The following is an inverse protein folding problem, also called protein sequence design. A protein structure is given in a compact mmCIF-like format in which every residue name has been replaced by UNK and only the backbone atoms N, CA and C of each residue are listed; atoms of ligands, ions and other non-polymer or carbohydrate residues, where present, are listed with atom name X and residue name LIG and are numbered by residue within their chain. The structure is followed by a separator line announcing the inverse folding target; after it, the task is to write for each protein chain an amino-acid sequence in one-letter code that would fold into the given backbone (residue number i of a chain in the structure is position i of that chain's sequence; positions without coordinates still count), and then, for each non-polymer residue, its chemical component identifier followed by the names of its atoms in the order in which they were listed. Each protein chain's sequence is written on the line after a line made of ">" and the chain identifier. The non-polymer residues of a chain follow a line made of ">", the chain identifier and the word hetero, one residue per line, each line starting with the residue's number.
data_IF_353529839829
#
_entry.id   IF_353529839829
#
_cell.length_a   1.000
_cell.length_b   1.000
_cell.length_c   1.000
_cell.angle_alpha   90.00
_cell.angle_beta   90.00
_cell.angle_gamma   90.00
#
_symmetry.space_group_name_H-M   'P 1'
#
loop_
_entity.id
_entity.type
_entity.pdbx_description
1 polymer ?
#
# COMPACT_ATOMS: atom_id res chain seq x y z
N UNK A 1 20.99 -6.10 -11.48
CA UNK A 1 19.47 -6.24 -11.44
C UNK A 1 19.73 -7.52 -10.44
N UNK A 2 19.85 -8.59 -10.38
CA UNK A 2 20.08 -9.62 -9.69
C UNK A 2 20.39 -9.26 -8.89
N UNK A 3 22.15 -8.75 -8.47
CA UNK A 3 22.74 -8.29 -7.56
C UNK A 3 22.48 -7.38 -6.51
N UNK A 4 21.14 -6.55 -7.00
CA UNK A 4 19.82 -5.52 -6.53
C UNK A 4 19.13 -6.25 -5.83
N UNK A 5 18.81 -6.90 -6.46
CA UNK A 5 17.84 -7.62 -5.56
C UNK A 5 17.94 -8.78 -4.66
N UNK A 6 19.10 -9.05 -4.44
CA UNK A 6 20.05 -10.10 -3.64
C UNK A 6 20.52 -8.89 -1.98
N UNK A 7 21.07 -8.22 -2.38
CA UNK A 7 21.01 -6.46 -1.42
C UNK A 7 20.01 -6.43 -0.94
N UNK A 8 18.84 -5.85 -1.51
CA UNK A 8 17.76 -5.95 -1.08
C UNK A 8 16.94 -6.20 -0.14
N UNK A 9 17.02 -7.69 -0.40
CA UNK A 9 16.83 -8.85 0.16
C UNK A 9 17.00 -9.21 1.73
N UNK A 10 18.44 -8.68 1.65
CA UNK A 10 19.74 -8.94 2.86
C UNK A 10 19.17 -7.48 3.71
N UNK A 11 18.87 -6.75 2.82
CA UNK A 11 18.96 -5.10 4.27
C UNK A 11 16.93 -5.52 4.35
N UNK A 12 15.84 -6.08 3.89
CA UNK A 12 14.69 -6.09 4.14
C UNK A 12 14.82 -7.21 5.81
N UNK A 13 15.32 -8.40 5.43
CA UNK A 13 15.33 -9.47 6.57
C UNK A 13 16.19 -8.74 7.52
N UNK A 14 17.50 -8.48 7.36
CA UNK A 14 18.33 -7.15 8.51
C UNK A 14 17.03 -6.08 9.54
N UNK A 15 16.43 -5.77 8.41
CA UNK A 15 15.42 -4.68 9.32
C UNK A 15 14.52 -5.14 10.22
N UNK A 16 13.99 -6.31 9.74
CA UNK A 16 12.97 -6.73 10.09
C UNK A 16 13.27 -7.38 11.70
N UNK A 17 14.41 -7.83 11.51
CA UNK A 17 15.29 -8.56 13.07
C UNK A 17 15.10 -7.53 13.91
N UNK A 18 15.97 -6.33 13.33
CA UNK A 18 16.50 -5.43 14.53
C UNK A 18 14.80 -4.73 14.83
N UNK A 19 13.73 -4.68 14.30
CA UNK A 19 12.63 -4.03 14.66
C UNK A 19 11.63 -5.31 15.72
N UNK A 20 12.14 -6.58 14.91
CA UNK A 20 11.65 -7.37 16.50
C UNK A 20 11.99 -7.65 17.06
N UNK A 21 13.75 -7.55 17.32
CA UNK A 21 14.80 -7.05 18.36
C UNK A 21 14.32 -6.55 19.56
N UNK A 22 14.33 -5.08 18.99
CA UNK A 22 13.93 -3.70 19.99
C UNK A 22 12.56 -4.18 20.20
N UNK A 23 11.38 -4.29 19.61
CA UNK A 23 9.85 -4.15 19.93
C UNK A 23 9.77 -5.41 20.93
N UNK A 24 9.92 -6.46 20.82
CA UNK A 24 9.78 -7.56 21.61
C UNK A 24 10.16 -7.64 23.09
N UNK A 25 11.23 -6.53 23.33
CA UNK A 25 11.82 -6.47 24.31
C UNK A 25 10.65 -5.65 25.43
N UNK A 26 9.68 -4.87 24.58
CA UNK A 26 8.55 -4.25 25.28
C UNK A 26 7.51 -4.94 25.47
N UNK A 27 7.06 -4.48 27.50
CA UNK A 27 5.75 -5.42 27.97
C UNK A 27 4.64 -4.20 28.07
N UNK A 28 3.36 -4.26 27.61
CA UNK A 28 1.92 -3.96 28.29
C UNK A 28 2.15 -2.72 27.30
N UNK A 29 1.76 -1.41 27.96
CA UNK A 29 1.56 0.12 27.56
C UNK A 29 2.71 0.20 26.48
N UNK A 30 4.08 -0.10 26.41
CA UNK A 30 4.30 0.60 26.01
C UNK A 30 4.47 -0.12 24.51
N UNK A 31 4.52 -1.25 24.84
CA UNK A 31 4.68 -2.52 23.69
C UNK A 31 3.29 -1.64 22.65
N UNK A 32 1.54 -1.38 22.98
CA UNK A 32 0.87 -0.87 22.66
C UNK A 32 0.97 0.43 21.77
N UNK A 33 1.71 1.08 22.30
CA UNK A 33 1.91 2.69 21.77
C UNK A 33 3.27 2.08 20.49
N UNK A 34 3.71 1.32 20.66
CA UNK A 34 4.91 1.15 19.48
C UNK A 34 4.13 0.60 18.60
N UNK A 35 3.10 -0.55 18.73
CA UNK A 35 2.20 -0.69 17.68
C UNK A 35 1.38 0.21 16.78
N UNK A 36 1.12 1.12 17.89
CA UNK A 36 0.03 2.17 17.37
C UNK A 36 1.27 3.34 16.35
N UNK A 37 2.35 4.08 16.69
CA UNK A 37 3.34 4.37 15.86
C UNK A 37 3.85 3.73 14.97
N UNK A 38 4.39 2.31 14.88
CA UNK A 38 4.45 2.09 13.62
C UNK A 38 2.97 1.90 12.72
N UNK A 39 1.59 1.45 12.72
CA UNK A 39 0.96 1.64 12.23
C UNK A 39 0.28 2.84 11.74
N UNK A 40 -0.05 3.92 12.59
CA UNK A 40 0.18 5.34 11.95
C UNK A 40 1.10 5.80 11.24
N UNK A 41 2.62 5.38 11.12
CA UNK A 41 3.78 5.40 10.12
C UNK A 41 3.78 4.89 9.07
N UNK A 42 2.63 3.52 8.77
CA UNK A 42 2.54 2.81 7.82
C UNK A 42 0.99 3.21 6.84
N UNK A 43 0.40 3.66 7.55
CA UNK A 43 -0.50 4.09 6.86
C UNK A 43 -0.59 5.89 6.05
N UNK A 44 0.49 6.85 6.32
CA UNK A 44 0.92 7.51 6.02
C UNK A 44 2.29 6.94 4.73
N UNK A 45 2.90 6.02 5.32
CA UNK A 45 3.85 5.63 3.91
C UNK A 45 2.50 5.35 2.52
N UNK A 46 1.69 4.54 3.04
CA UNK A 46 0.85 3.78 1.78
C UNK A 46 -0.15 4.63 1.48
N UNK A 47 -0.58 5.56 1.93
CA UNK A 47 -1.25 6.65 1.14
C UNK A 47 -0.03 7.74 0.54
N UNK A 48 0.69 8.02 0.57
CA UNK A 48 2.16 8.58 0.09
C UNK A 48 1.94 8.07 -0.77
N UNK A 49 2.74 6.65 -1.17
CA UNK A 49 2.52 6.08 -2.51
C UNK A 49 1.95 5.90 -3.07
N UNK A 50 0.12 5.49 -2.78
CA UNK A 50 -0.81 5.64 -3.41
C UNK A 50 -1.09 7.11 -4.27
N UNK A 51 -1.10 8.03 -3.55
CA UNK A 51 -0.82 9.02 -4.25
C UNK A 51 0.25 9.23 -5.69
N UNK A 52 1.64 8.72 -4.94
CA UNK A 52 2.87 8.90 -5.71
C UNK A 52 2.72 8.19 -6.95
N UNK A 53 2.13 6.50 -6.83
CA UNK A 53 1.99 6.04 -8.02
C UNK A 53 0.64 6.64 -9.09
N UNK A 54 -0.10 6.69 -8.64
CA UNK A 54 -1.21 7.67 -9.26
C UNK A 54 -0.65 9.23 -10.10
N UNK A 55 0.01 9.72 -9.41
CA UNK A 55 0.64 10.79 -10.20
C UNK A 55 1.89 10.58 -11.49
N UNK A 56 2.78 9.18 -11.13
CA UNK A 56 3.58 8.77 -12.37
C UNK A 56 3.29 7.95 -13.27
N UNK A 57 2.01 7.06 -12.98
CA UNK A 57 1.15 6.23 -14.07
C UNK A 57 1.00 6.48 -15.13
N UNK A 58 0.79 8.21 -15.45
CA UNK A 58 0.63 9.17 -16.16
C UNK A 58 1.80 9.41 -17.01
N UNK A 59 2.91 9.35 -16.67
CA UNK A 59 4.10 9.64 -17.12
C UNK A 59 4.90 8.27 -17.81
N UNK A 60 4.47 7.41 -17.31
CA UNK A 60 5.14 5.67 -18.02
C UNK A 60 4.10 5.08 -18.77
N UNK A 61 3.02 6.06 -19.45
CA UNK A 61 2.71 5.76 -20.62
C UNK A 61 2.72 6.63 -21.76
N UNK A 62 3.30 7.43 -21.17
CA UNK A 62 3.97 8.56 -22.87
C UNK A 62 5.49 8.15 -22.76
N UNK A 63 6.19 7.90 -22.06
CA UNK A 63 7.74 7.27 -21.43
C UNK A 63 8.01 5.92 -22.32
N UNK A 64 7.22 4.88 -21.24
CA UNK A 64 7.47 3.63 -22.19
C UNK A 64 7.00 3.53 -24.07
N UNK A 65 6.04 4.68 -24.18
CA UNK A 65 6.52 4.43 -25.95
C UNK A 65 7.30 5.26 -26.62
N UNK A 66 8.07 6.06 -26.10
CA UNK A 66 8.80 7.62 -26.35
C UNK A 66 10.50 6.80 -26.27
N UNK A 67 10.47 6.35 -24.78
CA UNK A 67 12.17 5.85 -24.44
C UNK A 67 12.42 4.00 -25.12
N UNK A 68 11.17 3.56 -25.88
CA UNK A 68 12.12 2.41 -26.30
C UNK A 68 12.16 3.22 -27.37
N UNK A 69 11.74 3.88 -28.61
CA UNK A 69 12.40 4.64 -29.43
C UNK A 69 13.90 5.73 -29.20
N UNK A 70 13.64 6.17 -27.94
CA UNK A 70 14.46 6.94 -27.73
C UNK A 70 15.88 6.43 -26.80
N UNK A 71 15.25 5.22 -26.45
CA UNK A 71 16.68 4.36 -25.67
C UNK A 71 17.96 4.24 -26.45
N UNK A 72 17.73 4.05 -27.55
CA UNK A 72 18.29 3.76 -28.63
C UNK A 72 19.61 4.99 -29.24
N UNK A 73 19.50 5.94 -28.74
CA UNK A 73 19.66 7.23 -29.11
C UNK A 73 20.39 8.61 -27.90
N UNK A 74 20.02 8.12 -26.58
CA UNK A 74 20.37 8.43 -25.67
C UNK A 74 20.67 8.42 -24.14
N UNK A 75 22.16 7.73 -24.46
CA UNK A 75 22.76 7.67 -22.50
C UNK A 75 22.73 7.07 -21.78
N UNK A 76 23.64 6.40 -20.90
CA UNK A 76 23.75 5.88 -19.99
C UNK A 76 23.14 6.22 -18.48
N UNK A 77 22.57 7.04 -18.42
CA UNK A 77 21.47 7.89 -17.58
C UNK A 77 20.39 6.66 -17.31
N UNK A 78 19.85 6.85 -18.50
CA UNK A 78 18.01 6.29 -18.49
C UNK A 78 18.91 5.09 -17.56
N UNK A 79 19.30 3.62 -18.06
CA UNK A 79 19.90 2.59 -17.90
C UNK A 79 20.26 2.72 -16.31
N UNK A 80 21.18 3.90 -15.91
CA UNK A 80 21.40 3.80 -14.17
C UNK A 80 19.89 3.94 -13.53
N UNK A 81 18.99 4.75 -14.25
CA UNK A 81 17.55 5.24 -13.40
C UNK A 81 16.75 4.01 -13.14
N UNK A 82 17.08 3.14 -14.51
CA UNK A 82 15.92 2.23 -14.78
C UNK A 82 16.58 1.01 -13.62
N UNK A 83 17.55 0.76 -13.84
CA UNK A 83 18.35 -0.20 -12.33
C UNK A 83 18.02 0.33 -10.79
N UNK A 84 18.12 1.80 -10.52
CA UNK A 84 17.89 1.95 -9.55
C UNK A 84 16.29 1.98 -9.18
N UNK A 85 15.46 2.54 -10.05
CA UNK A 85 13.90 1.90 -9.66
C UNK A 85 13.93 0.81 -9.62
N UNK A 86 14.46 -0.23 -10.64
CA UNK A 86 13.76 -1.84 -9.88
C UNK A 86 14.16 -1.95 -8.59
N UNK A 87 15.98 -1.71 -8.35
CA UNK A 87 16.06 -2.25 -7.14
C UNK A 87 15.65 -1.63 -5.68
N UNK A 88 15.33 0.18 -5.92
CA UNK A 88 14.24 0.49 -4.65
C UNK A 88 13.03 -0.19 -4.58
N UNK A 89 12.46 -0.67 -5.70
CA UNK A 89 10.99 -1.22 -5.87
C UNK A 89 10.98 -2.28 -5.77
N UNK A 90 12.12 -3.32 -5.95
CA UNK A 90 12.18 -4.56 -5.33
C UNK A 90 12.75 -4.46 -3.38
N UNK A 91 13.45 -3.53 -2.92
CA UNK A 91 13.86 -3.55 -1.60
C UNK A 91 12.72 -2.94 -1.19
N UNK A 92 11.63 -1.95 -1.35
CA UNK A 92 10.99 -1.49 -0.74
C UNK A 92 9.83 -2.59 -0.25
N UNK A 93 9.28 -3.35 -1.28
CA UNK A 93 8.05 -4.69 -1.59
C UNK A 93 8.75 -5.43 -0.57
N UNK A 94 10.07 -5.82 -0.82
CA UNK A 94 10.88 -7.24 0.05
C UNK A 94 10.91 -6.98 1.45
N UNK A 95 11.26 -5.37 1.66
CA UNK A 95 11.05 -5.06 3.17
C UNK A 95 9.60 -5.29 4.20
N UNK A 96 8.38 -4.53 3.15
CA UNK A 96 7.42 -4.54 3.02
C UNK A 96 6.88 -6.54 3.93
N UNK A 97 7.31 -7.20 2.52
CA UNK A 97 6.77 -9.21 2.60
C UNK A 97 7.68 -9.24 3.74
N UNK A 98 8.98 -9.31 4.07
CA UNK A 98 9.69 -9.84 5.55
C UNK A 98 9.15 -9.53 6.55
N UNK A 99 9.02 -8.30 6.35
CA UNK A 99 8.39 -7.71 8.11
C UNK A 99 7.03 -7.64 8.53
N UNK A 100 6.23 -8.28 7.40
CA UNK A 100 4.54 -9.08 7.13
C UNK A 100 4.69 -10.57 8.01
N UNK A 101 5.90 -11.64 7.10
CA UNK A 101 5.99 -12.86 7.35
C UNK A 101 6.49 -12.92 9.00
N UNK A 102 7.83 -11.76 9.17
CA UNK A 102 7.85 -11.94 11.05
C UNK A 102 6.97 -11.46 11.86
N UNK A 103 6.06 -10.15 11.70
CA UNK A 103 4.83 -10.73 12.65
C UNK A 103 4.23 -11.53 12.76
N UNK A 104 4.09 -11.99 11.88
CA UNK A 104 3.20 -13.54 11.49
C UNK A 104 3.77 -14.93 12.34
N UNK A 105 5.03 -14.90 11.85
CA UNK A 105 6.07 -15.98 12.32
C UNK A 105 6.18 -15.60 14.23
N UNK A 106 5.55 -14.55 14.83
CA UNK A 106 5.87 -14.00 16.53
C UNK A 106 4.44 -14.67 16.72
N UNK A 107 2.98 -14.47 15.84
CA UNK A 107 1.67 -14.37 16.23
C UNK A 107 0.92 -15.99 16.34
N UNK A 108 2.08 -17.01 15.73
CA UNK A 108 1.44 -18.60 15.46
C UNK A 108 2.72 -19.35 15.20
N UNK A 109 2.08 -20.83 15.34
CA UNK A 109 3.22 -21.96 14.97
C UNK A 109 4.35 -21.68 13.95
N UNK A 110 5.49 -21.32 13.60
CA UNK A 110 6.37 -21.04 12.60
C UNK A 110 6.20 -21.83 11.09
N UNK A 111 5.90 -23.23 11.56
CA UNK A 111 5.42 -24.35 10.47
C UNK A 111 4.10 -23.77 10.25
N UNK A 112 2.83 -23.38 10.56
CA UNK A 112 1.66 -22.46 9.50
C UNK A 112 2.30 -21.53 9.13
N UNK A 113 3.10 -20.38 9.59
CA UNK A 113 3.49 -19.68 8.91
C UNK A 113 4.25 -19.42 7.50
N UNK A 114 5.06 -20.45 7.97
CA UNK A 114 6.02 -20.76 6.55
C UNK A 114 4.79 -21.56 5.64
N UNK A 115 4.49 -22.31 5.77
CA UNK A 115 3.33 -23.07 4.62
C UNK A 115 2.32 -21.89 3.66
N UNK A 116 1.63 -21.29 4.82
CA UNK A 116 0.98 -20.19 4.69
C UNK A 116 1.76 -18.98 3.69
N UNK A 117 2.73 -18.97 3.95
CA UNK A 117 4.06 -17.93 3.45
C UNK A 117 4.18 -18.48 2.53
N UNK A 118 4.26 -19.56 2.03
CA UNK A 118 4.66 -20.20 0.74
C UNK A 118 3.29 -20.45 -0.45
N UNK A 119 2.16 -20.33 0.52
CA UNK A 119 0.97 -20.13 -0.70
C UNK A 119 1.02 -18.87 -1.69
N UNK A 120 1.30 -18.39 -0.27
CA UNK A 120 0.81 -16.60 -0.75
C UNK A 120 2.03 -16.47 -1.78
N UNK A 121 3.27 -17.11 -1.66
CA UNK A 121 4.53 -16.54 -2.80
C UNK A 121 4.33 -17.58 -4.28
N UNK A 122 3.60 -18.39 -3.96
CA UNK A 122 3.32 -19.04 -4.95
C UNK A 122 1.95 -18.58 -6.23
N UNK A 123 0.94 -17.83 -5.45
CA UNK A 123 -0.47 -17.14 -5.61
C UNK A 123 0.47 -15.94 -5.96
N UNK A 124 1.54 -15.38 -5.76
CA UNK A 124 1.84 -13.72 -6.18
C UNK A 124 2.50 -13.82 -7.50
N UNK A 125 3.29 -15.17 -7.55
CA UNK A 125 4.01 -15.64 -9.30
C UNK A 125 2.91 -15.83 -9.97
N UNK A 126 1.88 -16.29 -9.47
CA UNK A 126 0.96 -16.44 -10.51
C UNK A 126 0.20 -15.60 -11.05
N UNK A 127 -0.28 -14.90 -10.06
CA UNK A 127 -0.86 -13.31 -10.42
C UNK A 127 0.40 -12.23 -10.97
N UNK A 128 1.66 -12.02 -10.55
CA UNK A 128 3.05 -11.72 -11.58
C UNK A 128 2.72 -12.07 -12.62
N UNK A 129 2.63 -12.94 -13.26
CA UNK A 129 2.65 -14.45 -14.28
C UNK A 129 1.48 -13.82 -15.01
N UNK A 130 0.08 -13.55 -14.60
CA UNK A 130 -0.77 -13.25 -15.67
C UNK A 130 -0.66 -11.78 -15.63
N UNK A 131 0.00 -11.14 -14.75
CA UNK A 131 -0.23 -9.41 -15.32
C UNK A 131 1.01 -9.28 -16.40
N UNK A 132 2.18 -9.87 -16.54
CA UNK A 132 2.64 -10.01 -17.59
C UNK A 132 2.27 -10.50 -18.87
N UNK A 133 1.86 -11.70 -19.04
CA UNK A 133 0.54 -12.13 -20.13
C UNK A 133 -0.19 -11.27 -20.42
N UNK A 134 -1.23 -10.92 -19.35
CA UNK A 134 -2.04 -9.66 -19.65
C UNK A 134 -1.50 -8.42 -19.69
N UNK A 135 -0.37 -7.94 -19.96
CA UNK A 135 0.14 -6.76 -19.69
C UNK A 135 -0.21 -5.75 -21.71
N UNK A 136 -0.47 -6.95 -22.34
CA UNK A 136 -0.95 -6.79 -23.73
C UNK A 136 -2.55 -6.57 -23.60
N UNK A 137 -3.33 -6.46 -23.26
CA UNK A 137 -4.83 -6.73 -23.01
C UNK A 137 -4.90 -5.56 -22.03
N UNK A 138 -4.67 -5.53 -20.71
CA UNK A 138 -4.86 -5.29 -19.57
C UNK A 138 -5.05 -3.53 -19.58
N UNK A 139 -5.59 -2.62 -20.04
CA UNK A 139 -6.11 -1.11 -19.48
C UNK A 139 -5.01 -0.61 -18.26
N UNK A 140 -3.80 -0.81 -18.04
CA UNK A 140 -2.97 -0.31 -17.09
C UNK A 140 -3.44 1.08 -16.10
N UNK A 141 -4.21 1.58 -16.53
CA UNK A 141 -5.19 2.87 -15.87
C UNK A 141 -6.05 1.88 -14.74
N UNK A 142 -6.98 0.87 -15.77
CA UNK A 142 -7.98 0.05 -14.33
C UNK A 142 -6.57 -1.15 -13.75
N UNK A 143 -5.42 -1.13 -13.65
CA UNK A 143 -5.10 -2.01 -13.30
C UNK A 143 -4.19 -1.26 -11.51
N UNK A 144 -4.17 0.16 -12.01
CA UNK A 144 -3.20 0.68 -11.06
C UNK A 144 -4.35 1.68 -9.96
N UNK A 145 -5.82 1.68 -10.67
CA UNK A 145 -7.33 2.14 -9.96
C UNK A 145 -7.32 0.42 -8.86
N UNK A 146 -7.44 -0.46 -9.22
CA UNK A 146 -7.76 -1.60 -8.64
C UNK A 146 -7.18 -1.85 -7.51
N UNK A 147 -5.81 -1.87 -7.84
CA UNK A 147 -4.55 -2.18 -7.20
C UNK A 147 -4.42 -1.14 -6.00
N UNK A 148 -4.82 0.67 -6.35
CA UNK A 148 -4.37 1.68 -5.71
C UNK A 148 -6.17 1.83 -4.30
N UNK A 149 -6.90 1.11 -5.31
CA UNK A 149 -8.16 0.95 -3.84
C UNK A 149 -7.89 0.13 -2.82
N UNK A 150 -7.72 -1.26 -3.52
CA UNK A 150 -7.17 -2.16 -2.36
C UNK A 150 -6.10 -1.42 -1.23
N UNK A 151 -5.14 -0.69 -1.68
CA UNK A 151 -4.39 -0.46 -0.85
C UNK A 151 -5.01 0.74 0.14
N UNK A 152 -5.68 1.42 -0.30
CA UNK A 152 -6.55 2.23 0.39
C UNK A 152 -7.26 1.50 1.54
N UNK A 153 -7.94 0.32 0.92
CA UNK A 153 -8.83 -0.33 1.72
C UNK A 153 -7.97 -0.71 3.02
N UNK A 154 -6.36 -1.39 2.41
CA UNK A 154 -5.69 -1.72 3.88
C UNK A 154 -5.18 -0.69 4.88
N UNK A 155 -4.91 0.60 3.83
CA UNK A 155 -4.65 1.89 5.49
C UNK A 155 -5.53 2.01 5.94
N UNK A 156 -6.89 1.96 5.53
CA UNK A 156 -8.03 1.94 6.43
C UNK A 156 -7.60 1.34 7.77
N UNK A 157 -7.88 0.15 7.27
CA UNK A 157 -7.79 -1.24 7.90
C UNK A 157 -6.69 -0.70 9.41
N UNK A 158 -5.47 -0.82 8.78
CA UNK A 158 -4.78 -0.44 9.49
C UNK A 158 -4.48 1.14 10.34
N UNK A 159 -5.33 2.05 9.68
CA UNK A 159 -5.67 3.19 10.48
C UNK A 159 -6.69 3.21 11.98
N UNK A 160 -7.84 2.09 11.88
CA UNK A 160 -8.83 1.50 12.39
C UNK A 160 -7.78 0.90 13.64
N UNK A 161 -7.04 -0.14 12.99
CA UNK A 161 -6.47 -0.80 14.70
C UNK A 161 -5.44 0.29 15.24
N UNK A 162 -4.77 1.23 14.37
CA UNK A 162 -4.20 2.56 15.43
C UNK A 162 -4.76 3.19 16.93
N UNK A 163 -6.51 3.37 16.44
CA UNK A 163 -7.34 3.41 17.31
C UNK A 163 -7.31 2.65 18.40
N UNK A 164 -7.21 1.17 18.18
CA UNK A 164 -7.75 0.42 18.94
C UNK A 164 -6.27 -0.22 19.75
N UNK A 165 -4.67 0.25 19.42
CA UNK A 165 -3.92 -0.10 19.81
C UNK A 165 -3.43 1.70 20.70
N UNK A 166 -4.43 2.62 20.83
CA UNK A 166 -4.02 3.59 21.06
C UNK A 166 -5.46 3.37 22.36
N UNK A 167 -6.60 3.05 22.37
CA UNK A 167 -7.72 2.84 23.37
C UNK A 167 -6.43 1.40 24.35
N UNK A 168 -6.10 0.60 24.12
CA UNK A 168 -5.57 -0.83 24.60
C UNK A 168 -4.50 0.04 25.67
N UNK A 169 -3.84 1.28 24.79
CA UNK A 169 -2.78 1.69 25.94
C UNK A 169 -3.09 2.71 26.67
N UNK A 170 -4.45 2.78 26.63
CA UNK A 170 -5.12 3.84 27.53
C UNK A 170 -5.16 5.31 27.18
N UNK A 171 -4.09 5.72 26.12
CA UNK A 171 -4.03 6.73 25.54
C UNK A 171 -5.13 7.80 24.63
N UNK A 172 -6.35 6.71 24.37
CA UNK A 172 -7.60 7.40 23.97
C UNK A 172 -8.90 6.76 24.91
N UNK A 173 -9.85 7.22 24.54
CA UNK A 173 -10.64 6.50 25.51
C UNK A 173 -12.02 6.01 24.21
N UNK A 174 -13.15 5.39 25.08
CA UNK A 174 -13.97 5.31 24.22
C UNK A 174 -15.27 5.95 24.32
N UNK A 175 -15.95 6.46 23.39
CA UNK A 175 -17.31 6.82 23.50
C UNK A 175 -18.15 6.40 23.51
N UNK A 176 -18.40 4.99 23.19
CA UNK A 176 -19.16 3.63 22.52
C UNK A 176 -18.21 2.82 22.26
N UNK A 177 -18.19 1.52 23.32
CA UNK A 177 -17.97 0.31 23.08
C UNK A 177 -18.43 -0.34 22.47
N UNK A 178 -18.29 -1.35 20.89
CA UNK A 178 -18.68 -2.54 20.58
C UNK A 178 -20.11 -1.52 19.58
N UNK A 179 -19.79 -0.70 19.02
CA UNK A 179 -20.85 -0.32 17.56
C UNK A 179 -21.81 -1.43 17.22
N UNK A 180 -21.36 -2.36 17.13
CA UNK A 180 -22.17 -4.07 16.90
C UNK A 180 -21.21 -5.06 17.70
N UNK A 181 -21.74 -5.87 17.91
CA UNK A 181 -21.33 -7.37 18.07
C UNK A 181 -21.85 -8.49 17.63
N UNK A 182 -20.82 -9.01 16.55
CA UNK A 182 -20.39 -10.37 16.11
C UNK A 182 -20.00 -11.45 16.06
N UNK A 183 -19.69 -12.07 17.91
CA UNK A 183 -19.12 -12.69 18.14
C UNK A 183 -19.85 -14.00 18.53
N UNK A 184 -21.26 -13.55 18.25
CA UNK A 184 -21.76 -14.95 17.39
C UNK A 184 -21.92 -16.23 16.48
N UNK A 185 -21.06 -15.20 15.46
CA UNK A 185 -20.80 -15.55 14.19
C UNK A 185 -19.22 -16.22 14.40
N UNK A 186 -19.02 -17.38 14.94
CA UNK A 186 -17.61 -18.34 15.09
C UNK A 186 -16.62 -18.18 13.98
N UNK A 187 -17.14 -18.00 12.65
CA UNK A 187 -15.94 -18.26 11.97
C UNK A 187 -15.73 -16.71 11.17
N UNK A 188 -16.20 -15.91 11.89
CA UNK A 188 -16.38 -14.05 11.72
C UNK A 188 -14.97 -13.40 12.59
N UNK A 189 -15.05 -14.37 13.95
CA UNK A 189 -14.31 -13.69 14.72
C UNK A 189 -12.77 -13.90 14.89
N UNK A 190 -11.73 -12.42 15.35
CA UNK A 190 -10.47 -12.42 15.37
C UNK A 190 -9.72 -13.97 15.71
N UNK A 191 -10.43 -15.15 16.50
CA UNK A 191 -9.93 -16.08 16.43
C UNK A 191 -10.11 -17.53 15.74
N UNK A 192 -10.41 -16.89 13.86
CA UNK A 192 -10.66 -17.58 13.27
C UNK A 192 -9.47 -17.36 12.07
N UNK A 193 -9.12 -18.14 11.16
CA UNK A 193 -8.24 -18.01 10.13
C UNK A 193 -8.81 -16.56 9.31
N UNK A 194 -10.22 -16.93 8.83
CA UNK A 194 -11.06 -15.93 7.93
C UNK A 194 -10.78 -14.85 8.64
N UNK A 195 -11.32 -14.62 10.20
CA UNK A 195 -11.63 -13.38 10.63
C UNK A 195 -10.32 -12.61 10.50
N UNK A 196 -9.17 -13.37 11.30
CA UNK A 196 -7.55 -12.53 11.11
C UNK A 196 -7.60 -12.51 9.74
N UNK A 197 -7.51 -13.31 8.64
CA UNK A 197 -7.54 -12.31 7.42
C UNK A 197 -8.00 -11.29 7.15
N UNK A 198 -9.25 -11.10 7.62
CA UNK A 198 -10.20 -10.16 7.33
C UNK A 198 -9.50 -8.56 8.16
N UNK A 199 -9.38 -8.77 9.14
CA UNK A 199 -8.23 -8.13 10.21
C UNK A 199 -7.39 -7.51 9.50
N UNK A 200 -6.60 -8.47 9.35
CA UNK A 200 -5.17 -8.18 8.43
C UNK A 200 -5.76 -7.61 6.99
N UNK A 201 -6.38 -7.89 6.07
CA UNK A 201 -6.61 -7.07 5.05
C UNK A 201 -8.03 -5.79 4.97
N UNK A 202 -8.59 -5.77 5.45
CA UNK A 202 -9.35 -4.33 5.90
C UNK A 202 -9.68 -3.74 7.34
N UNK A 203 -8.57 -4.34 8.25
CA UNK A 203 -9.22 -4.09 9.59
C UNK A 203 -10.46 -4.51 10.46
N UNK A 204 -11.10 -5.19 9.88
CA UNK A 204 -12.16 -6.01 10.24
C UNK A 204 -12.00 -6.20 12.16
N UNK A 205 -13.12 -5.84 12.77
CA UNK A 205 -12.72 -6.50 14.03
C UNK A 205 -14.78 -6.62 14.24
N UNK A 206 -14.66 -7.43 15.41
CA UNK A 206 -15.82 -8.10 15.89
C UNK A 206 -16.88 -7.56 16.87
N UNK A 207 -16.28 -6.28 17.22
CA UNK A 207 -16.71 -5.36 18.36
C UNK A 207 -15.66 -3.91 18.20
N UNK A 208 -15.81 -3.24 17.34
CA UNK A 208 -15.17 -2.13 16.85
C UNK A 208 -15.80 -0.88 18.08
N UNK A 209 -14.98 0.03 18.60
CA UNK A 209 -15.23 1.34 19.20
C UNK A 209 -16.00 2.14 17.86
N UNK A 210 -16.77 3.25 18.48
CA UNK A 210 -17.21 4.23 17.39
C UNK A 210 -16.09 4.95 16.49
N UNK A 211 -14.95 5.36 17.70
CA UNK A 211 -13.82 5.78 16.82
C UNK A 211 -12.90 4.96 15.74
N UNK A 212 -13.32 3.48 16.36
CA UNK A 212 -12.63 2.78 14.95
C UNK A 212 -13.36 2.75 13.64
N UNK A 213 -14.50 2.42 13.52
CA UNK A 213 -15.30 2.61 13.09
C UNK A 213 -15.56 4.13 11.78
N UNK A 214 -15.36 5.40 13.10
CA UNK A 214 -15.00 6.76 12.41
C UNK A 214 -13.95 6.89 11.29
N UNK A 215 -13.02 6.32 11.62
CA UNK A 215 -11.49 6.70 11.57
C UNK A 215 -11.66 6.17 10.01
N UNK A 216 -11.93 4.49 9.95
CA UNK A 216 -12.03 3.63 9.05
C UNK A 216 -12.79 3.86 8.11
N UNK A 217 -14.26 4.36 8.22
CA UNK A 217 -15.14 5.18 7.35
C UNK A 217 -14.91 6.39 6.35
N UNK A 218 -14.22 7.57 7.55
CA UNK A 218 -13.88 8.67 7.08
C UNK A 218 -12.61 8.60 6.09
N UNK A 219 -11.78 7.54 6.71
CA UNK A 219 -10.20 7.61 5.64
C UNK A 219 -10.70 7.00 4.40
N UNK A 220 -11.53 5.94 4.14
CA UNK A 220 -12.23 5.56 3.02
C UNK A 220 -12.73 6.55 2.18
N UNK A 221 -13.90 6.69 2.45
CA UNK A 221 -14.29 8.27 1.93
C UNK A 221 -13.66 9.03 1.41
N UNK A 222 -12.57 9.78 2.55
CA UNK A 222 -12.23 11.07 2.07
C UNK A 222 -10.92 10.74 1.19
N UNK A 223 -9.98 9.61 1.41
CA UNK A 223 -8.63 9.16 0.96
C UNK A 223 -9.38 8.39 -0.81
N UNK A 224 -10.39 7.59 -0.70
CA UNK A 224 -11.08 6.87 -1.95
C UNK A 224 -11.24 7.93 -2.70
N UNK A 225 -12.24 9.03 -2.19
CA UNK A 225 -12.49 10.26 -3.13
C UNK A 225 -11.72 11.04 -3.85
N UNK A 226 -10.83 11.07 -2.88
CA UNK A 226 -9.54 12.17 -3.86
C UNK A 226 -8.60 11.07 -5.19
N UNK A 227 -8.47 10.06 -4.44
CA UNK A 227 -7.77 8.85 -5.32
C UNK A 227 -8.99 8.81 -6.60
N UNK A 228 -10.09 8.71 -6.11
CA UNK A 228 -11.04 8.25 -7.59
C UNK A 228 -11.22 9.67 -8.68
N UNK A 229 -11.37 10.82 -7.62
CA UNK A 229 -11.49 12.33 -8.34
C UNK A 229 -10.50 12.04 -9.50
N UNK A 230 -11.01 12.42 -10.96
CA UNK A 230 -10.22 12.86 -12.32
C UNK A 230 -9.49 14.30 -12.14
N UNK A 231 -8.55 14.25 -12.17
CA UNK A 231 -8.00 15.91 -12.28
C UNK A 231 -8.77 16.50 -13.60
N UNK A 232 -9.06 17.76 -12.50
CA UNK A 232 -9.43 19.02 -13.65
C UNK A 232 -8.35 19.09 -14.75
N UNK A 233 -9.43 18.68 -16.29
CA UNK A 233 -8.03 19.47 -17.36
C UNK A 233 -8.18 21.03 -17.10
N UNK A 234 -6.81 21.58 -17.04
CA UNK A 234 -6.88 22.91 -16.87
C UNK A 234 -6.73 22.78 -18.19
N UNK A 235 -7.22 23.27 -19.01
CA UNK A 235 -7.80 23.47 -20.01
C UNK A 235 -6.85 25.37 -20.23
N UNK A 236 -5.80 24.90 -20.93
CA UNK A 236 -5.29 25.90 -21.44
C UNK A 236 -5.80 26.21 -22.90
N UNK A 237 -6.89 26.69 -23.18
CA UNK A 237 -7.63 27.51 -24.20
C UNK A 237 -6.25 27.84 -25.60
N UNK A 238 -6.88 27.34 -26.63
CA UNK A 238 -5.84 27.20 -28.01
C UNK A 238 -5.88 29.17 -27.86
N UNK A 239 -5.10 30.12 -27.50
CA UNK A 239 -4.42 31.15 -28.32
C UNK A 239 -4.09 30.94 -29.81
N UNK A 240 -5.20 30.71 -30.51
CA UNK A 240 -4.76 30.56 -31.77
C UNK A 240 -5.79 30.53 -32.59
N UNK A 241 -6.70 32.16 -32.62
CA UNK A 241 -7.25 32.59 -33.58
C UNK A 241 -7.39 34.23 -33.08
N UNK A 242 -6.80 35.29 -32.84
CA UNK A 242 -6.50 36.48 -32.94
C UNK A 242 -5.47 37.47 -33.74
N UNK A 243 -4.66 36.42 -34.50
CA UNK A 243 -3.75 37.21 -35.21
C UNK A 243 -4.09 37.39 -36.77
N UNK A 244 -5.23 36.84 -37.21
CA UNK A 244 -5.69 36.77 -38.54
C UNK A 244 -6.43 37.61 -38.91
N UNK A 245 -6.71 38.66 -38.23
CA UNK A 245 -7.65 39.91 -38.18
C UNK A 245 -7.00 41.00 -38.46
N UNK A 246 -5.75 41.46 -38.68
CA UNK A 246 -4.81 42.88 -38.22
C UNK A 246 -4.15 42.66 -39.92
N UNK A 247 -4.02 41.85 -40.51
CA UNK A 247 -3.54 41.89 -41.68
C UNK A 247 -4.36 42.58 -42.89
N UNK A 248 -5.47 43.36 -42.38
CA UNK A 248 -6.76 43.65 -43.63
C UNK A 248 -7.14 45.24 -43.60
N UNK A 249 -6.61 45.83 -42.87
CA UNK A 249 -6.71 47.01 -42.63
C UNK A 249 -5.63 48.31 -42.89
N UNK A 250 -5.41 49.13 -43.99
CA UNK A 250 -4.66 50.17 -44.10
C UNK A 250 -3.23 49.84 -44.92
#
# INVERSE_FOLDING_TARGET
>A
MWSGVGLAVGISVATGVVVHTTVAELEGTAEMRAFAVIALSAVVVLTWMVFWMRTHARVIKGELQHSIDAAVSRGRGIWWAVILASFFAVLREGIEAALFLMAAATADSGTAVLIGGMIGLAIAIVAGYLVVLGGKRLPMSKFFRVTGVMLIVFAAGLLSRSVLFLQTAGDLGSLWDSVYDLNAHTWLTIESEFGLFLTAMVGWDTRPSIEQVVVHLGYLLTVGYLFLRRPKATGTAPRGRQAAAETGRD
#
